data_IF_546012751626
#
_entry.id   IF_546012751626
#
_cell.length_a   1.000
_cell.length_b   1.000
_cell.length_c   1.000
_cell.angle_alpha   90.00
_cell.angle_beta   90.00
_cell.angle_gamma   90.00
#
_symmetry.space_group_name_H-M   'P 1'
#
loop_
_entity.id
_entity.type
_entity.pdbx_description
1 polymer ?
#
# COMPACT_ATOMS: atom_id res chain seq x y z
N UNK A 1 8.40 22.34 -41.51
CA UNK A 1 8.56 21.57 -40.41
C UNK A 1 8.19 22.59 -40.05
N UNK A 2 7.00 22.80 -39.22
CA UNK A 2 6.35 23.45 -37.91
C UNK A 2 7.45 23.12 -36.34
N UNK A 3 7.86 24.37 -36.45
CA UNK A 3 8.91 24.18 -34.74
C UNK A 3 7.59 23.54 -33.94
N UNK A 4 7.83 22.34 -33.08
CA UNK A 4 6.93 21.76 -32.27
C UNK A 4 7.41 22.78 -31.08
N UNK A 5 6.88 23.90 -30.19
CA UNK A 5 6.64 24.50 -29.21
C UNK A 5 6.37 23.81 -27.94
N UNK A 6 7.77 22.61 -27.52
CA UNK A 6 8.02 22.17 -26.65
C UNK A 6 6.88 23.15 -24.74
N UNK A 7 5.44 23.32 -24.98
CA UNK A 7 5.04 23.26 -24.12
C UNK A 7 5.45 22.93 -22.81
N UNK A 8 6.11 23.89 -21.99
CA UNK A 8 6.07 23.29 -20.68
C UNK A 8 5.39 22.57 -19.76
N UNK A 9 5.51 21.43 -19.83
CA UNK A 9 4.67 20.06 -18.83
C UNK A 9 4.96 20.79 -17.52
N UNK A 10 3.98 20.91 -17.13
CA UNK A 10 3.22 21.31 -15.71
C UNK A 10 3.47 19.78 -15.01
N UNK A 11 4.35 19.59 -13.97
CA UNK A 11 4.54 18.64 -13.25
C UNK A 11 4.16 19.41 -11.58
N UNK A 12 3.31 18.89 -10.78
CA UNK A 12 3.37 18.93 -9.39
C UNK A 12 2.83 17.74 -8.65
N UNK A 13 3.49 17.63 -7.19
CA UNK A 13 3.11 16.29 -6.27
C UNK A 13 2.44 17.03 -5.18
N UNK A 14 0.98 16.62 -4.75
CA UNK A 14 0.41 17.44 -4.35
C UNK A 14 -0.34 16.39 -3.27
N UNK A 15 -0.70 15.93 -2.42
CA UNK A 15 -2.22 16.06 -1.67
C UNK A 15 -3.24 15.47 -2.29
N UNK A 16 -3.66 14.22 -2.23
CA UNK A 16 -5.07 13.61 -2.98
C UNK A 16 -6.05 14.40 -2.30
N UNK A 17 -7.13 14.53 -3.63
CA UNK A 17 -8.35 15.29 -3.24
C UNK A 17 -9.58 14.19 -4.02
N UNK A 18 -10.69 14.46 -3.07
CA UNK A 18 -11.80 13.93 -4.16
C UNK A 18 -11.89 14.05 -5.45
N UNK A 19 -11.34 15.25 -6.07
CA UNK A 19 -11.83 15.74 -7.34
C UNK A 19 -11.00 14.78 -8.00
N UNK A 20 -9.95 14.30 -7.39
CA UNK A 20 -9.21 13.17 -8.29
C UNK A 20 -9.45 11.93 -8.27
N UNK A 21 -10.97 11.35 -7.88
CA UNK A 21 -11.07 9.55 -8.15
C UNK A 21 -11.09 9.38 -9.27
N UNK A 22 -11.64 9.96 -10.22
CA UNK A 22 -12.03 9.61 -11.72
C UNK A 22 -10.88 9.25 -12.17
N UNK A 23 -9.52 9.77 -11.93
CA UNK A 23 -8.32 10.12 -12.81
C UNK A 23 -7.91 8.41 -11.90
N UNK A 24 -7.38 8.31 -10.24
CA UNK A 24 -7.19 7.67 -9.99
C UNK A 24 -7.64 6.27 -10.46
N UNK A 25 -9.13 6.25 -10.38
CA UNK A 25 -9.81 4.96 -10.52
C UNK A 25 -9.20 4.68 -12.40
N UNK A 26 -9.22 5.47 -13.18
CA UNK A 26 -8.53 5.28 -14.35
C UNK A 26 -7.07 4.68 -14.15
N UNK A 27 -6.11 5.30 -13.66
CA UNK A 27 -4.93 4.60 -13.80
C UNK A 27 -4.90 3.55 -13.01
N UNK A 28 -5.63 3.06 -12.01
CA UNK A 28 -5.86 1.48 -11.44
C UNK A 28 -6.27 0.63 -12.23
N UNK A 29 -7.35 1.06 -13.18
CA UNK A 29 -8.08 0.17 -14.76
C UNK A 29 -6.74 0.10 -15.17
N UNK A 30 -6.13 0.96 -15.47
CA UNK A 30 -4.94 0.82 -16.64
C UNK A 30 -3.89 -0.17 -16.23
N UNK A 31 -3.85 -0.33 -15.21
CA UNK A 31 -2.66 -1.18 -14.51
C UNK A 31 -3.21 -2.30 -14.46
N UNK A 32 -4.58 -2.44 -14.29
CA UNK A 32 -5.25 -3.75 -14.05
C UNK A 32 -5.33 -3.96 -12.52
N UNK A 33 -5.46 -3.08 -11.74
CA UNK A 33 -6.00 -3.23 -10.04
C UNK A 33 -7.48 -3.18 -9.94
N UNK A 34 -8.01 -2.55 -10.86
CA UNK A 34 -9.45 -2.20 -10.74
C UNK A 34 -10.46 -2.92 -12.36
N UNK A 35 -11.45 -3.53 -11.95
CA UNK A 35 -11.79 -3.47 -13.62
C UNK A 35 -13.02 -1.92 -13.98
N UNK A 36 -13.45 -1.12 -12.99
CA UNK A 36 -13.55 -0.11 -13.24
C UNK A 36 -15.10 -0.36 -12.93
N UNK A 37 -15.62 -0.82 -12.30
CA UNK A 37 -16.98 -0.82 -11.27
C UNK A 37 -17.42 -0.51 -10.62
N UNK A 38 -18.50 0.21 -10.58
CA UNK A 38 -18.95 1.12 -9.57
C UNK A 38 -18.58 0.46 -8.18
N UNK A 39 -18.13 -0.75 -7.91
CA UNK A 39 -17.88 -1.47 -6.94
C UNK A 39 -16.55 -0.71 -5.93
N UNK A 40 -15.77 -1.04 -7.04
CA UNK A 40 -14.42 0.24 -7.38
C UNK A 40 -14.13 0.95 -6.76
N UNK A 41 -14.85 2.11 -6.62
CA UNK A 41 -15.57 3.14 -6.04
C UNK A 41 -15.07 3.05 -4.63
N UNK A 42 -16.22 2.35 -4.20
CA UNK A 42 -16.56 2.21 -2.87
C UNK A 42 -15.44 1.43 -1.86
N UNK A 43 -14.35 0.11 -2.97
CA UNK A 43 -13.28 -0.60 -2.16
C UNK A 43 -11.88 0.69 -2.54
N UNK A 44 -12.25 1.57 -3.27
CA UNK A 44 -10.87 3.09 -3.54
C UNK A 44 -11.22 3.82 -2.03
N UNK A 45 -12.14 4.48 -1.90
CA UNK A 45 -13.00 4.77 -0.62
C UNK A 45 -12.04 4.40 0.36
N UNK A 46 -12.70 2.98 0.60
CA UNK A 46 -12.41 2.51 1.68
C UNK A 46 -10.48 2.23 1.40
N UNK A 47 -9.93 2.10 0.62
CA UNK A 47 -8.37 2.14 0.81
C UNK A 47 -7.78 3.31 0.92
N UNK A 48 -8.07 4.31 0.92
CA UNK A 48 -7.88 5.94 1.02
C UNK A 48 -8.26 6.62 2.38
N UNK A 49 -9.03 5.91 2.74
CA UNK A 49 -9.78 6.06 3.96
C UNK A 49 -8.46 6.23 5.06
N UNK A 50 -8.36 7.29 5.86
CA UNK A 50 -7.58 7.97 6.87
C UNK A 50 -5.82 7.35 6.24
N UNK A 51 -5.02 7.11 5.11
CA UNK A 51 -4.26 7.12 4.41
C UNK A 51 -4.28 8.37 4.25
N UNK A 52 -2.69 8.55 4.16
CA UNK A 52 -1.63 9.47 3.58
C UNK A 52 -1.32 9.06 2.52
N UNK A 53 -2.43 9.89 0.80
CA UNK A 53 -2.51 10.11 -0.46
C UNK A 53 -2.03 10.89 -0.62
N UNK A 54 -0.88 10.89 -1.90
CA UNK A 54 -0.11 11.74 -2.98
C UNK A 54 -0.65 11.44 -4.38
N UNK A 55 -0.81 12.55 -5.17
CA UNK A 55 -0.88 12.49 -6.43
C UNK A 55 0.50 13.48 -6.93
N UNK A 56 0.87 12.90 -8.08
CA UNK A 56 1.23 13.63 -9.08
C UNK A 56 0.67 13.85 -10.25
N UNK A 57 0.84 15.45 -10.55
CA UNK A 57 -0.20 15.53 -12.28
C UNK A 57 0.89 15.70 -12.61
N UNK A 58 0.58 15.31 -14.14
CA UNK A 58 0.84 15.95 -15.46
C UNK A 58 0.15 16.71 -16.62
N UNK A 59 -0.08 17.93 -16.55
CA UNK A 59 -0.65 18.81 -17.40
C UNK A 59 -1.98 18.51 -16.79
N UNK A 60 -2.59 19.10 -15.60
CA UNK A 60 -3.39 19.44 -14.83
C UNK A 60 -4.01 17.91 -14.38
N UNK A 61 -3.93 16.71 -14.87
CA UNK A 61 -4.42 15.22 -14.35
C UNK A 61 -3.55 15.26 -13.34
N UNK A 62 -4.80 13.99 -12.73
CA UNK A 62 -3.85 12.53 -11.58
C UNK A 62 -2.77 11.90 -12.34
N UNK A 63 -1.64 11.53 -12.26
CA UNK A 63 -1.06 10.36 -13.68
C UNK A 63 -0.47 9.64 -13.01
N UNK A 64 -0.17 9.97 -10.98
CA UNK A 64 0.50 8.80 -10.03
C UNK A 64 -0.54 9.09 -8.97
N UNK A 65 -0.44 7.55 -8.57
CA UNK A 65 -1.02 7.90 -6.95
C UNK A 65 -0.14 6.81 -6.60
N UNK A 66 -0.01 7.58 -4.95
CA UNK A 66 1.05 6.77 -4.08
C UNK A 66 0.12 7.01 -2.98
N UNK A 67 -0.07 5.91 -2.03
CA UNK A 67 -1.00 5.33 -0.70
C UNK A 67 -0.02 5.22 0.42
N UNK A 68 -0.11 5.75 1.85
CA UNK A 68 0.65 4.82 2.73
C UNK A 68 -0.16 5.30 4.00
N UNK A 69 0.06 4.25 4.97
CA UNK A 69 -0.82 3.94 6.04
C UNK A 69 0.25 3.88 7.05
N UNK A 70 -0.03 4.90 8.30
CA UNK A 70 0.42 4.67 9.23
C UNK A 70 -0.13 3.91 10.39
N UNK A 71 0.63 3.16 11.37
CA UNK A 71 0.59 1.80 11.97
C UNK A 71 1.42 1.32 12.95
N UNK A 72 1.15 0.60 13.96
CA UNK A 72 2.39 0.04 14.84
C UNK A 72 2.79 -1.43 14.25
N UNK A 73 3.62 -1.21 14.62
CA UNK A 73 4.77 -2.92 14.21
C UNK A 73 5.07 -3.24 15.55
N UNK A 74 4.54 -4.78 15.91
CA UNK A 74 5.05 -5.35 17.15
C UNK A 74 6.49 -6.50 16.91
N UNK A 75 7.65 -5.78 17.88
CA UNK A 75 8.62 -6.49 17.44
C UNK A 75 8.91 -6.96 18.90
N UNK A 76 8.76 -8.31 19.37
CA UNK A 76 9.04 -8.46 20.45
C UNK A 76 7.99 -8.09 21.86
N UNK A 77 8.50 -7.23 22.38
CA UNK A 77 7.33 -6.96 23.66
C UNK A 77 7.43 -5.06 23.38
N UNK A 78 7.82 -5.10 22.14
CA UNK A 78 7.87 -2.98 21.88
C UNK A 78 6.88 -3.04 20.86
N UNK A 79 6.19 -1.92 20.81
CA UNK A 79 5.33 -1.54 19.37
C UNK A 79 6.38 -0.66 18.69
N UNK A 80 6.80 -0.49 17.78
CA UNK A 80 7.47 0.23 16.80
C UNK A 80 6.59 1.07 15.87
N UNK A 81 6.59 2.42 15.23
CA UNK A 81 5.73 3.29 14.60
C UNK A 81 6.11 3.18 13.20
N UNK A 82 5.51 2.43 12.31
CA UNK A 82 5.46 2.49 10.93
C UNK A 82 4.63 2.96 10.21
N UNK A 83 5.17 3.12 8.71
CA UNK A 83 4.79 3.31 7.48
C UNK A 83 4.40 2.54 6.54
N UNK A 84 2.76 1.73 6.25
CA UNK A 84 3.18 1.09 4.97
C UNK A 84 2.78 1.66 3.89
N UNK A 85 3.66 1.96 2.83
CA UNK A 85 3.64 1.81 1.34
C UNK A 85 2.73 1.10 0.89
N UNK A 86 1.21 1.16 0.61
CA UNK A 86 -0.04 0.11 0.19
C UNK A 86 0.20 0.13 -1.19
N UNK A 87 0.33 0.91 -2.08
CA UNK A 87 0.27 1.12 -3.37
C UNK A 87 1.29 2.91 -4.02
N UNK A 88 1.49 1.82 -5.14
CA UNK A 88 2.19 3.00 -6.17
C UNK A 88 2.16 2.74 -7.02
N UNK A 89 0.83 3.58 -7.92
CA UNK A 89 0.39 3.25 -9.66
C UNK A 89 0.92 4.75 -10.19
N UNK A 90 0.93 3.79 -11.73
CA UNK A 90 1.58 5.40 -12.76
C UNK A 90 0.92 4.91 -13.69
N UNK A 91 0.22 6.07 -14.31
CA UNK A 91 -0.55 5.71 -15.63
C UNK A 91 0.74 5.70 -16.37
N UNK A 92 0.21 4.77 -17.79
CA UNK A 92 1.32 4.65 -19.02
C UNK A 92 1.78 5.73 -19.55
N UNK A 93 1.34 6.68 -19.41
CA UNK A 93 1.49 8.26 -20.34
C UNK A 93 2.44 9.16 -19.37
N UNK A 94 2.47 8.58 -17.88
CA UNK A 94 3.69 9.39 -16.36
C UNK A 94 4.66 8.20 -16.41
N UNK A 95 4.95 6.98 -17.36
CA UNK A 95 6.04 6.21 -17.09
C UNK A 95 7.18 7.49 -18.00
N UNK A 96 8.32 6.47 -16.59
CA UNK A 96 10.11 7.01 -17.23
C UNK A 96 10.28 8.44 -17.14
N UNK A 97 9.11 9.46 -16.57
CA UNK A 97 9.24 10.69 -16.12
C UNK A 97 9.64 11.20 -13.89
N UNK A 98 10.06 9.91 -13.38
CA UNK A 98 10.26 10.08 -12.22
C UNK A 98 9.56 10.59 -11.15
N UNK A 99 7.93 10.97 -11.74
CA UNK A 99 6.87 11.20 -10.98
C UNK A 99 6.97 10.24 -10.01
N UNK A 100 6.62 9.00 -10.39
CA UNK A 100 6.51 8.00 -8.79
C UNK A 100 7.51 7.81 -7.88
N UNK A 101 8.81 7.98 -8.20
CA UNK A 101 10.07 8.36 -7.76
C UNK A 101 10.02 9.10 -6.72
N UNK A 102 9.37 10.98 -7.38
CA UNK A 102 9.34 11.80 -6.23
C UNK A 102 8.36 11.40 -5.20
N UNK A 103 6.80 11.22 -5.91
CA UNK A 103 5.40 11.52 -5.03
C UNK A 103 6.20 9.87 -3.94
N UNK A 104 6.28 8.76 -4.24
CA UNK A 104 6.94 8.09 -2.81
C UNK A 104 8.33 8.36 -2.08
N UNK A 105 9.17 9.21 -2.61
CA UNK A 105 10.18 9.48 -1.52
C UNK A 105 9.69 10.52 -0.84
N UNK A 106 8.57 11.61 -1.13
CA UNK A 106 7.50 12.24 -0.81
C UNK A 106 6.95 11.88 0.61
N UNK A 107 6.68 10.58 0.22
CA UNK A 107 5.30 9.72 1.17
C UNK A 107 6.03 9.61 2.01
N UNK A 108 7.63 8.92 2.10
CA UNK A 108 8.55 8.44 3.16
C UNK A 108 8.55 9.18 4.01
N UNK A 109 9.43 10.54 3.05
CA UNK A 109 9.37 11.88 4.18
C UNK A 109 8.60 12.25 4.86
N UNK A 110 7.37 12.27 4.57
CA UNK A 110 6.29 12.68 5.31
C UNK A 110 5.97 11.66 6.49
N UNK A 111 6.07 10.58 6.42
CA UNK A 111 5.76 9.96 7.26
C UNK A 111 7.00 9.79 8.11
N UNK A 112 8.04 9.66 7.85
CA UNK A 112 9.42 10.25 8.79
C UNK A 112 8.69 11.32 9.53
N UNK A 113 8.39 12.10 8.76
CA UNK A 113 8.47 13.74 9.93
C UNK A 113 7.30 13.79 11.03
N UNK A 114 6.30 12.77 10.52
CA UNK A 114 5.36 12.29 11.56
C UNK A 114 5.26 11.47 12.06
N UNK A 115 6.30 10.36 12.74
CA UNK A 115 7.28 9.47 13.74
C UNK A 115 7.10 8.44 13.26
N UNK A 116 7.14 7.98 12.19
CA UNK A 116 7.01 6.42 11.87
C UNK A 116 8.74 6.56 11.53
N UNK A 117 9.02 5.52 12.55
CA UNK A 117 10.66 4.88 12.43
C UNK A 117 11.06 3.97 11.38
N UNK A 118 10.04 3.25 11.20
CA UNK A 118 9.88 2.31 9.82
C UNK A 118 9.32 2.58 8.91
N UNK A 119 9.62 2.45 7.80
CA UNK A 119 9.00 2.26 6.35
C UNK A 119 8.85 0.42 5.71
N UNK A 120 8.10 0.34 5.48
CA UNK A 120 7.35 -1.24 4.37
C UNK A 120 6.28 -0.86 3.41
N UNK A 121 7.00 -2.17 2.81
CA UNK A 121 6.08 -2.44 1.53
C UNK A 121 5.74 -4.25 1.09
N UNK A 122 5.02 -4.38 0.43
CA UNK A 122 5.25 -5.46 -0.52
C UNK A 122 5.77 -4.73 -2.03
N UNK A 123 5.91 -5.67 -2.50
CA UNK A 123 7.23 -5.49 -3.69
C UNK A 123 6.43 -6.11 -4.95
N UNK A 124 6.36 -5.88 -6.17
CA UNK A 124 6.39 -7.06 -6.96
C UNK A 124 7.69 -6.76 -7.82
N UNK A 125 8.62 -5.78 -8.07
CA UNK A 125 9.62 -5.80 -8.58
C UNK A 125 10.72 -5.40 -7.94
N UNK A 126 12.16 -6.33 -7.30
CA UNK A 126 12.94 -5.89 -7.08
C UNK A 126 13.88 -4.78 -7.54
N UNK A 127 14.50 -3.91 -6.49
CA UNK A 127 15.28 -3.15 -7.09
C UNK A 127 14.60 -1.75 -7.09
N UNK A 128 13.34 -1.55 -7.35
CA UNK A 128 12.97 -0.56 -7.80
C UNK A 128 12.91 0.66 -6.14
N UNK A 129 12.62 0.25 -5.33
CA UNK A 129 12.88 0.71 -3.91
C UNK A 129 14.01 0.56 -2.98
N UNK A 130 15.14 0.04 -3.65
CA UNK A 130 16.13 -0.03 -2.71
C UNK A 130 16.69 1.47 -2.87
N UNK A 131 16.55 2.02 -4.23
CA UNK A 131 17.13 3.70 -4.34
C UNK A 131 16.46 4.74 -3.14
N UNK A 132 15.28 4.11 -2.68
CA UNK A 132 14.83 5.06 -0.96
C UNK A 132 15.10 4.54 0.24
N UNK A 133 16.15 3.31 -0.02
CA UNK A 133 16.76 2.71 1.19
C UNK A 133 15.78 1.23 1.86
N UNK A 134 15.44 1.00 1.14
CA UNK A 134 14.66 -0.70 1.98
C UNK A 134 15.37 -1.73 1.32
N UNK A 135 15.70 -2.47 2.08
CA UNK A 135 16.48 -4.23 1.97
C UNK A 135 15.19 -4.33 1.81
N UNK A 136 15.78 -5.77 1.50
CA UNK A 136 14.53 -6.69 1.25
C UNK A 136 14.78 -7.67 2.86
N UNK A 137 13.43 -8.05 3.38
CA UNK A 137 13.70 -8.99 4.42
C UNK A 137 13.43 -9.98 4.31
N UNK A 138 12.99 -10.97 5.39
CA UNK A 138 12.64 -12.89 5.05
C UNK A 138 11.75 -12.78 3.85
N UNK A 139 11.85 -13.97 3.04
CA UNK A 139 10.60 -14.35 1.99
C UNK A 139 9.56 -15.10 3.06
N UNK A 140 8.20 -14.56 1.76
CA UNK A 140 7.52 -15.49 2.66
C UNK A 140 7.08 -17.00 1.97
N UNK A 141 7.41 -17.81 2.81
CA UNK A 141 7.08 -19.42 2.68
C UNK A 141 5.64 -19.67 2.85
N UNK A 142 5.00 -20.64 1.66
CA UNK A 142 4.42 -21.14 1.49
C UNK A 142 4.11 -22.19 1.25
N UNK A 143 3.12 -23.49 1.95
CA UNK A 143 3.24 -24.72 1.94
C UNK A 143 1.73 -25.35 1.52
N UNK A 144 1.74 -25.72 1.02
CA UNK A 144 0.29 -26.71 0.48
C UNK A 144 0.65 -27.61 0.88
N UNK A 145 -0.56 -28.58 1.52
CA UNK A 145 -1.03 -29.62 1.61
C UNK A 145 -1.97 -29.81 1.92
N UNK A 146 -2.27 -31.30 1.98
CA UNK A 146 -3.98 -31.50 2.38
C UNK A 146 -4.18 -31.69 3.91
N UNK A 147 -5.19 -31.00 4.53
CA UNK A 147 -5.47 -30.67 5.59
C UNK A 147 -5.75 -32.43 6.56
N UNK A 148 -6.45 -33.15 5.18
CA UNK A 148 -6.38 -34.84 6.34
C UNK A 148 -5.24 -35.58 6.13
N UNK A 149 -3.70 -35.04 6.05
CA UNK A 149 -2.34 -35.65 6.27
C UNK A 149 -1.95 -35.03 7.09
N UNK A 150 -2.12 -34.05 8.23
CA UNK A 150 -1.79 -33.63 9.31
C UNK A 150 -2.28 -34.29 10.04
N UNK A 151 -0.91 -34.86 11.22
CA UNK A 151 -1.44 -35.49 12.32
C UNK A 151 -1.18 -34.61 13.52
N UNK A 152 -2.74 -33.94 13.97
CA UNK A 152 -3.25 -33.32 14.76
C UNK A 152 -3.67 -34.09 16.03
N UNK A 153 -3.68 -33.20 17.39
CA UNK A 153 -4.04 -33.50 18.14
C UNK A 153 -5.36 -33.27 18.38
N UNK A 154 -6.52 -34.29 18.92
CA UNK A 154 -7.40 -33.77 18.87
C UNK A 154 -7.97 -32.51 19.55
N UNK A 155 -8.60 -31.34 18.98
CA UNK A 155 -8.73 -29.92 19.83
C UNK A 155 -9.91 -30.28 20.99
N UNK A 156 -9.49 -30.15 21.65
CA UNK A 156 -9.88 -29.50 23.37
C UNK A 156 -10.96 -29.29 23.23
N UNK A 157 -11.59 -28.22 22.10
CA UNK A 157 -12.49 -27.41 21.80
C UNK A 157 -12.71 -27.04 20.75
N UNK A 158 -14.40 -27.01 20.40
CA UNK A 158 -15.20 -27.22 19.22
C UNK A 158 -15.00 -25.75 18.57
N UNK A 159 -14.69 -25.73 17.03
CA UNK A 159 -14.56 -24.77 16.63
C UNK A 159 -15.92 -23.84 16.39
N UNK A 160 -15.68 -22.26 17.12
CA UNK A 160 -16.85 -21.36 16.58
C UNK A 160 -16.93 -20.72 15.57
N UNK A 161 -17.87 -20.41 14.94
CA UNK A 161 -18.21 -19.41 13.39
C UNK A 161 -18.05 -18.13 13.72
N UNK A 162 -16.95 -17.32 13.43
CA UNK A 162 -17.23 -16.28 14.24
C UNK A 162 -17.95 -14.96 13.02
N UNK A 163 -18.29 -13.39 13.38
CA UNK A 163 -19.05 -13.13 12.43
C UNK A 163 -18.37 -11.55 12.34
N UNK A 164 -18.90 -10.49 11.98
CA UNK A 164 -18.28 -8.96 11.83
C UNK A 164 -18.37 -8.64 13.24
N UNK A 165 -18.99 -9.02 14.28
CA UNK A 165 -19.26 -8.83 15.57
C UNK A 165 -18.20 -8.82 16.57
N UNK A 166 -17.31 -10.20 15.88
CA UNK A 166 -15.86 -10.68 16.48
C UNK A 166 -14.79 -10.11 16.08
N UNK A 167 -15.12 -8.96 15.49
CA UNK A 167 -13.66 -8.33 14.82
C UNK A 167 -12.66 -7.97 15.31
N UNK A 168 -13.25 -7.31 16.48
CA UNK A 168 -12.01 -6.53 17.41
C UNK A 168 -11.05 -7.44 18.15
N UNK A 169 -12.39 -9.02 18.80
CA UNK A 169 -11.53 -9.54 19.51
C UNK A 169 -10.54 -10.88 18.69
N UNK A 170 -10.87 -10.94 17.06
CA UNK A 170 -9.89 -11.41 16.11
C UNK A 170 -8.76 -10.23 16.23
N UNK A 171 -8.66 -9.31 16.11
CA UNK A 171 -8.16 -8.40 15.78
C UNK A 171 -6.62 -7.96 17.12
N UNK A 172 -7.80 -8.25 17.82
CA UNK A 172 -6.91 -8.22 19.53
C UNK A 172 -6.05 -10.16 19.86
N UNK A 173 -6.79 -11.18 18.97
CA UNK A 173 -5.95 -12.61 18.89
C UNK A 173 -4.92 -12.22 18.38
N UNK A 174 -4.83 -11.37 17.30
CA UNK A 174 -3.91 -11.54 15.98
C UNK A 174 -2.83 -10.60 16.34
N UNK A 175 -2.77 -9.50 16.99
CA UNK A 175 -2.12 -8.77 18.08
C UNK A 175 -1.49 -9.63 19.46
N UNK A 176 -1.95 -9.95 19.71
CA UNK A 176 -0.87 -10.80 20.90
C UNK A 176 -0.38 -12.19 20.84
N UNK A 177 0.13 -12.36 19.58
CA UNK A 177 0.96 -13.40 18.95
C UNK A 177 2.25 -12.81 19.04
N UNK A 178 3.10 -13.26 19.83
CA UNK A 178 4.83 -12.88 19.80
C UNK A 178 4.95 -13.19 18.36
N UNK A 179 5.70 -12.46 17.50
CA UNK A 179 6.49 -12.22 16.85
C UNK A 179 7.68 -12.11 17.00
N UNK A 180 8.56 -12.68 16.25
CA UNK A 180 10.23 -12.69 16.26
C UNK A 180 10.79 -11.87 15.16
N UNK A 181 9.80 -12.08 13.85
CA UNK A 181 10.71 -11.23 13.24
C UNK A 181 10.12 -10.01 12.83
N UNK A 182 9.43 -9.19 13.80
CA UNK A 182 8.61 -7.97 13.22
C UNK A 182 6.92 -8.86 12.95
N UNK A 183 5.97 -7.90 12.80
CA UNK A 183 4.72 -8.14 11.97
C UNK A 183 3.12 -7.04 12.66
N UNK A 184 2.89 -6.72 11.42
CA UNK A 184 1.95 -5.54 11.90
C UNK A 184 0.71 -6.33 12.10
#
# INVERSE_FOLDING_TARGET
>A
KRPVVASKISTMIRPYKPSDLKDCLRIFKEVGWMDGEDADKNIFEAYTRDANCLVAELDGAAEVFVVARTGSMRYLDSEIPFSGVCGVVTSHVARQRGLASKATARSIKEAALNGAAVSMLGMFDQGYYEKFGYGSTTYHRISTFDPASLQVPKLSRSPKRLTSKDAEAMHNCRCRRRRYHGGC
#
